data_IF_578323077326
#
_entry.id   IF_578323077326
#
_cell.length_a   1.000
_cell.length_b   1.000
_cell.length_c   1.000
_cell.angle_alpha   90.00
_cell.angle_beta   90.00
_cell.angle_gamma   90.00
#
_symmetry.space_group_name_H-M   'P 1'
#
loop_
_entity.id
_entity.type
_entity.pdbx_description
1 polymer ?
#
# COMPACT_ATOMS: atom_id res chain seq x y z
N UNK A 1 29.07 -3.10 41.03
CA UNK A 1 27.77 -3.76 41.62
C UNK A 1 26.74 -2.49 41.34
N UNK A 2 26.20 -2.28 40.28
CA UNK A 2 24.98 -2.76 39.71
C UNK A 2 25.22 -4.06 38.52
N UNK A 3 24.76 -5.18 38.33
CA UNK A 3 25.03 -6.21 37.68
C UNK A 3 23.35 -6.54 36.54
N UNK A 4 23.61 -6.13 35.27
CA UNK A 4 22.07 -6.74 34.36
C UNK A 4 20.51 -5.99 34.31
N UNK A 5 19.91 -6.44 33.30
CA UNK A 5 20.22 -6.90 31.97
C UNK A 5 19.89 -6.40 31.01
N UNK A 6 20.74 -6.98 29.51
CA UNK A 6 20.25 -6.96 28.21
C UNK A 6 19.06 -8.04 28.07
N UNK A 7 18.11 -7.30 27.68
CA UNK A 7 16.95 -7.64 27.53
C UNK A 7 17.01 -7.24 25.33
N UNK A 8 17.34 -8.15 24.75
CA UNK A 8 17.47 -8.70 23.27
C UNK A 8 15.66 -8.61 23.50
N UNK A 9 14.80 -7.87 23.28
CA UNK A 9 13.54 -7.72 22.52
C UNK A 9 13.76 -7.50 21.27
N UNK A 10 13.58 -8.82 20.53
CA UNK A 10 13.25 -9.35 19.47
C UNK A 10 11.67 -9.20 19.21
N UNK A 11 11.41 -8.06 18.77
CA UNK A 11 10.06 -7.73 18.48
C UNK A 11 10.23 -6.65 17.06
N UNK A 12 10.87 -7.32 16.44
CA UNK A 12 10.48 -6.37 14.61
C UNK A 12 9.10 -5.93 14.72
N UNK A 13 9.23 -4.75 15.32
CA UNK A 13 7.69 -4.01 14.62
C UNK A 13 7.72 -4.76 13.36
N UNK A 14 6.92 -5.38 12.90
CA UNK A 14 5.86 -5.80 11.93
C UNK A 14 5.19 -4.99 11.63
N UNK A 15 5.87 -3.87 11.46
CA UNK A 15 4.84 -2.16 11.17
C UNK A 15 3.87 -2.63 9.68
N UNK A 16 2.81 -2.58 9.82
CA UNK A 16 2.21 -3.19 8.51
C UNK A 16 2.71 -2.66 7.50
N UNK A 17 3.37 -3.61 6.86
CA UNK A 17 4.55 -2.87 5.62
C UNK A 17 3.49 -2.52 4.56
N UNK A 18 4.08 -0.80 4.28
CA UNK A 18 3.84 -0.13 3.26
C UNK A 18 5.02 -0.42 2.45
N UNK A 19 4.99 -0.93 1.20
CA UNK A 19 6.35 -1.62 0.31
C UNK A 19 6.22 -0.40 -1.01
N UNK A 20 5.41 0.73 -0.57
CA UNK A 20 4.81 1.42 -1.77
C UNK A 20 4.71 3.16 -1.16
N UNK A 21 5.20 3.32 -0.15
CA UNK A 21 5.09 4.53 0.86
C UNK A 21 3.79 4.86 0.29
N UNK A 22 2.59 4.16 0.38
CA UNK A 22 1.10 5.03 0.12
C UNK A 22 0.43 5.39 0.51
N UNK A 23 0.79 5.88 1.84
CA UNK A 23 -0.49 6.20 3.15
C UNK A 23 -0.03 8.01 3.48
N UNK A 24 -1.20 8.09 3.30
CA UNK A 24 -1.26 9.38 3.64
C UNK A 24 -2.07 10.29 4.06
N UNK A 25 -1.95 11.34 4.59
CA UNK A 25 -3.19 11.93 5.29
C UNK A 25 -4.00 13.23 5.16
N UNK A 26 -5.51 13.14 6.12
CA UNK A 26 -5.95 14.22 5.68
C UNK A 26 -6.66 14.90 6.81
N UNK A 27 -7.07 16.35 6.99
CA UNK A 27 -7.80 16.66 8.40
C UNK A 27 -9.61 16.15 7.75
N UNK A 28 -9.85 15.33 8.99
CA UNK A 28 -11.19 15.21 9.00
C UNK A 28 -11.93 16.78 9.17
N UNK A 29 -13.67 16.57 8.95
CA UNK A 29 -14.69 17.23 9.02
C UNK A 29 -14.86 18.21 9.96
N UNK A 30 -14.17 17.29 11.33
CA UNK A 30 -14.21 17.40 12.96
C UNK A 30 -13.07 18.02 13.32
N UNK A 31 -12.06 18.13 12.24
CA UNK A 31 -10.65 18.80 12.42
C UNK A 31 -9.49 17.41 13.24
N UNK A 32 -9.63 16.41 13.21
CA UNK A 32 -9.18 15.06 13.29
C UNK A 32 -8.43 15.01 12.08
N UNK A 33 -6.98 14.47 12.43
CA UNK A 33 -6.13 13.73 11.40
C UNK A 33 -6.88 12.38 11.00
N UNK A 34 -7.00 12.12 9.99
CA UNK A 34 -7.24 11.18 9.36
C UNK A 34 -6.18 10.38 8.64
N UNK A 35 -6.14 8.62 8.10
CA UNK A 35 -5.13 8.21 7.44
C UNK A 35 -6.54 7.49 5.82
N UNK A 36 -5.62 7.54 4.95
CA UNK A 36 -6.03 6.63 3.48
C UNK A 36 -4.79 6.22 2.99
N UNK A 37 -5.47 5.24 2.17
CA UNK A 37 -4.19 4.46 0.91
C UNK A 37 -4.39 5.69 -0.60
N UNK A 38 -3.48 6.85 -0.50
CA UNK A 38 -2.86 6.86 -1.27
C UNK A 38 -2.62 6.16 -3.05
N UNK A 39 -2.98 6.24 -3.84
CA UNK A 39 -3.10 5.15 -5.31
C UNK A 39 -2.46 5.71 -6.11
N UNK A 40 -2.28 7.26 -5.71
CA UNK A 40 -1.28 8.28 -6.29
C UNK A 40 0.07 8.08 -6.19
N UNK A 41 0.42 7.16 -5.37
CA UNK A 41 1.70 6.64 -5.12
C UNK A 41 2.51 5.89 -6.07
N UNK A 42 1.20 5.10 -6.72
CA UNK A 42 1.94 4.52 -7.79
C UNK A 42 2.08 5.42 -9.16
N UNK A 43 0.80 6.18 -9.55
CA UNK A 43 1.38 6.97 -10.46
C UNK A 43 3.10 8.12 -10.17
N UNK A 44 3.41 8.49 -8.89
CA UNK A 44 4.16 8.84 -8.82
C UNK A 44 5.50 8.05 -9.01
N UNK A 45 5.23 6.52 -8.75
CA UNK A 45 6.44 6.13 -8.66
C UNK A 45 7.01 5.46 -10.34
N UNK A 46 6.06 5.79 -11.17
CA UNK A 46 5.98 5.43 -12.75
C UNK A 46 5.05 4.25 -12.73
N UNK A 47 4.41 3.83 -11.72
CA UNK A 47 4.11 2.45 -12.37
C UNK A 47 2.73 2.14 -13.24
N UNK A 48 1.83 3.54 -13.06
CA UNK A 48 0.90 3.47 -13.47
C UNK A 48 0.37 5.07 -14.39
N UNK A 49 -0.73 5.12 -14.74
CA UNK A 49 -1.53 6.03 -14.99
C UNK A 49 -2.57 5.92 -14.75
N UNK A 50 -3.03 6.79 -13.82
CA UNK A 50 -4.26 6.49 -13.44
C UNK A 50 -5.51 7.25 -14.09
N UNK A 51 -5.42 8.44 -14.93
CA UNK A 51 -6.35 8.63 -15.78
C UNK A 51 -6.44 7.35 -16.84
N UNK A 52 -5.63 6.77 -17.32
CA UNK A 52 -6.21 5.91 -18.37
C UNK A 52 -6.53 4.44 -17.76
N UNK A 53 -7.03 4.52 -16.58
CA UNK A 53 -7.59 2.89 -15.55
C UNK A 53 -9.21 3.56 -15.17
N UNK A 54 -9.91 2.80 -15.59
CA UNK A 54 -11.66 2.28 -14.82
C UNK A 54 -11.56 2.64 -13.73
N UNK A 55 -12.52 3.73 -13.18
CA UNK A 55 -12.72 3.84 -11.66
C UNK A 55 -12.91 2.17 -11.00
N UNK A 56 -13.52 1.32 -11.63
CA UNK A 56 -13.59 -0.01 -10.80
C UNK A 56 -12.82 -0.53 -10.85
N UNK A 57 -11.56 -0.44 -11.46
CA UNK A 57 -10.27 -0.92 -11.39
C UNK A 57 -9.24 -0.12 -10.29
N UNK A 58 -9.32 1.08 -10.34
CA UNK A 58 -8.83 2.09 -9.58
C UNK A 58 -9.29 1.94 -7.99
N UNK A 59 -10.65 1.40 -7.86
CA UNK A 59 -10.86 0.60 -6.58
C UNK A 59 -10.38 -0.78 -6.06
N UNK A 60 -10.14 -1.32 -7.12
CA UNK A 60 -9.06 -3.06 -6.95
C UNK A 60 -8.05 -2.56 -6.13
N UNK A 61 -7.52 -1.78 -7.25
CA UNK A 61 -5.92 -1.48 -6.66
C UNK A 61 -5.51 -0.59 -5.56
N UNK A 62 -6.90 -0.23 -5.10
CA UNK A 62 -6.68 1.12 -3.55
C UNK A 62 -6.52 -0.62 -2.79
N UNK A 63 -8.06 -1.28 -2.97
CA UNK A 63 -7.80 -2.53 -2.19
C UNK A 63 -6.77 -3.34 -2.09
N UNK A 64 -6.26 -3.72 -3.20
CA UNK A 64 -4.78 -4.93 -3.51
C UNK A 64 -4.15 -3.83 -2.70
N UNK A 65 -3.72 -2.37 -2.29
CA UNK A 65 -2.49 -1.64 -1.87
C UNK A 65 -2.84 -1.41 -0.70
N UNK A 66 -4.08 -1.22 0.06
CA UNK A 66 -4.23 -1.68 1.43
C UNK A 66 -4.34 -2.61 2.18
N UNK A 67 -4.38 -3.87 0.74
CA UNK A 67 -3.75 -5.19 1.78
C UNK A 67 -2.97 -5.99 1.37
N UNK A 68 -1.81 -5.27 0.89
CA UNK A 68 -0.47 -5.68 0.64
C UNK A 68 0.75 -6.33 1.84
N UNK A 69 0.12 -7.23 2.28
CA UNK A 69 0.80 -7.86 3.49
C UNK A 69 2.30 -8.75 3.36
N UNK A 70 2.31 -9.07 1.64
CA UNK A 70 3.51 -9.99 0.89
C UNK A 70 3.26 -11.67 1.04
N UNK A 71 1.58 -11.65 1.50
CA UNK A 71 1.65 -13.24 2.11
C UNK A 71 0.43 -13.34 0.76
N UNK A 72 -1.06 -12.47 1.27
CA UNK A 72 -2.28 -13.13 1.26
C UNK A 72 -2.48 -12.24 -0.52
N UNK A 73 -1.98 -10.68 -0.57
CA UNK A 73 -1.83 -9.80 -1.31
C UNK A 73 -0.54 -9.50 -1.18
N UNK A 74 0.40 -10.07 -2.84
CA UNK A 74 1.48 -9.50 -2.67
C UNK A 74 2.01 -8.04 -3.43
N UNK A 75 3.30 -7.33 -3.51
CA UNK A 75 3.61 -6.93 -4.28
C UNK A 75 3.10 -6.50 -5.93
N UNK A 76 3.90 -7.97 -6.25
CA UNK A 76 3.39 -8.53 -7.53
C UNK A 76 1.74 -8.03 -8.22
N UNK A 77 1.09 -8.60 -7.06
CA UNK A 77 -0.26 -8.52 -7.50
C UNK A 77 -0.74 -7.11 -7.08
N UNK A 78 -0.20 -6.58 -6.73
CA UNK A 78 -0.47 -5.22 -6.92
C UNK A 78 0.08 -4.44 -8.26
N UNK A 79 0.97 -4.80 -8.55
CA UNK A 79 1.63 -4.23 -9.68
C UNK A 79 0.45 -4.60 -11.23
N UNK A 80 0.70 -6.04 -11.27
CA UNK A 80 -0.34 -6.85 -11.89
C UNK A 80 -1.67 -5.86 -12.05
N UNK A 81 -1.97 -5.63 -11.38
CA UNK A 81 -3.85 -4.90 -11.21
C UNK A 81 -3.16 -3.80 -11.96
N UNK A 82 -2.01 -2.52 -11.54
CA UNK A 82 -1.87 -1.75 -12.14
C UNK A 82 -1.25 -1.55 -13.31
N UNK A 83 -1.17 -2.35 -13.86
CA UNK A 83 -0.49 -2.81 -15.01
C UNK A 83 -1.47 -3.20 -15.88
N UNK A 84 -3.29 -2.93 -15.36
CA UNK A 84 -4.62 -3.57 -16.44
C UNK A 84 -4.67 -2.16 -17.93
N UNK A 85 -4.58 -3.07 -18.63
CA UNK A 85 -4.82 -2.81 -20.15
C UNK A 85 -5.93 -2.96 -20.72
N UNK A 86 -7.31 -2.51 -21.54
CA UNK A 86 -8.70 -3.19 -22.07
C UNK A 86 -7.83 -3.87 -23.35
N UNK A 87 -6.74 -4.16 -23.51
CA UNK A 87 -6.21 -5.22 -24.50
C UNK A 87 -5.61 -6.32 -24.15
N UNK A 88 -5.60 -6.54 -23.00
CA UNK A 88 -5.14 -7.45 -22.20
C UNK A 88 -5.38 -8.82 -22.37
N UNK A 89 -4.88 -9.62 -23.29
CA UNK A 89 -5.00 -11.41 -23.37
C UNK A 89 -4.92 -11.83 -21.37
N UNK A 90 -5.54 -12.52 -21.25
CA UNK A 90 -5.43 -13.61 -20.23
C UNK A 90 -4.55 -14.60 -20.92
N UNK A 91 -3.51 -15.38 -20.38
CA UNK A 91 -3.01 -16.29 -20.25
C UNK A 91 -3.48 -17.61 -19.89
#
# INVERSE_FOLDING_TARGET
MEHMPTVITVGDDMGEADPFDARSTFVASDGSPAVFVDIGALQRDGVCKLDEIPVSIRILLEAALRKCDGFLVTKEDVLRIASWSPEMTPE
#
